data_IF_919509152026
#
_entry.id   IF_919509152026
#
_cell.length_a   1.000
_cell.length_b   1.000
_cell.length_c   1.000
_cell.angle_alpha   90.00
_cell.angle_beta   90.00
_cell.angle_gamma   90.00
#
_symmetry.space_group_name_H-M   'P 1'
#
loop_
_entity.id
_entity.type
_entity.pdbx_description
1 polymer ?
#
# COMPACT_ATOMS: atom_id res chain seq x y z
N UNK A 1 -11.36 -7.87 -13.71
CA UNK A 1 -10.90 -7.77 -12.30
C UNK A 1 -9.64 -8.57 -12.76
N UNK A 2 -8.32 -7.63 -12.88
CA UNK A 2 -6.78 -8.38 -13.17
C UNK A 2 -6.63 -9.08 -11.80
N UNK A 3 -7.27 -10.05 -10.96
CA UNK A 3 -7.39 -11.49 -10.31
C UNK A 3 -6.15 -12.38 -10.95
N UNK A 4 -5.04 -12.43 -10.22
CA UNK A 4 -4.00 -13.04 -9.96
C UNK A 4 -4.38 -14.59 -10.57
N UNK A 5 -3.81 -14.93 -11.85
CA UNK A 5 -3.73 -16.16 -12.15
C UNK A 5 -2.85 -16.83 -11.09
N UNK A 6 -3.05 -17.80 -10.31
CA UNK A 6 -2.47 -18.36 -8.99
C UNK A 6 -2.94 -18.36 -7.78
N UNK A 7 -2.45 -19.57 -6.94
CA UNK A 7 -3.16 -19.23 -5.32
C UNK A 7 -2.88 -18.02 -4.69
N UNK A 8 -3.59 -17.36 -4.44
CA UNK A 8 -3.39 -16.40 -3.19
C UNK A 8 -1.86 -16.59 -2.44
N UNK A 9 -1.17 -15.53 -2.45
CA UNK A 9 0.45 -15.72 -1.57
C UNK A 9 0.21 -15.70 -0.03
N UNK A 10 0.89 -16.22 0.60
CA UNK A 10 1.00 -16.39 2.39
C UNK A 10 0.57 -14.89 2.47
N UNK A 11 1.16 -13.47 2.56
CA UNK A 11 1.36 -12.32 2.82
C UNK A 11 0.22 -11.81 2.72
N UNK A 12 -0.83 -12.80 2.10
CA UNK A 12 -2.09 -12.19 1.82
C UNK A 12 -3.35 -12.74 1.79
N UNK A 13 -2.79 -13.77 2.84
CA UNK A 13 -3.93 -14.74 3.67
C UNK A 13 -4.56 -13.66 4.91
N UNK A 14 -5.76 -13.57 5.17
CA UNK A 14 -6.38 -12.93 5.99
C UNK A 14 -6.44 -14.12 7.47
N UNK A 15 -5.70 -12.83 8.51
CA UNK A 15 -5.88 -13.12 9.72
C UNK A 15 -7.04 -12.67 10.74
N UNK A 16 -7.39 -13.59 11.54
CA UNK A 16 -8.39 -12.59 12.32
C UNK A 16 -7.83 -11.97 12.90
N UNK A 17 -8.75 -11.03 13.34
CA UNK A 17 -8.16 -9.36 14.47
C UNK A 17 -7.90 -9.95 15.63
N UNK A 18 -8.12 -10.98 16.42
CA UNK A 18 -8.20 -11.57 17.40
C UNK A 18 -6.49 -12.29 17.92
N UNK A 19 -6.16 -12.75 16.64
CA UNK A 19 -4.91 -13.23 16.29
C UNK A 19 -3.66 -12.41 16.27
N UNK A 20 -4.16 -11.14 15.82
CA UNK A 20 -2.99 -9.69 15.90
C UNK A 20 -2.60 -9.47 17.69
N UNK A 21 -1.35 -9.95 17.65
CA UNK A 21 -0.82 -8.50 19.08
C UNK A 21 -0.91 -7.46 19.25
N UNK A 22 -1.64 -6.90 20.46
CA UNK A 22 -1.59 -5.82 20.62
C UNK A 22 -3.32 -5.17 20.04
N UNK A 23 -3.72 -5.76 19.23
CA UNK A 23 -4.91 -5.39 18.59
C UNK A 23 -6.03 -6.15 19.09
N UNK A 24 -6.06 -7.43 19.24
CA UNK A 24 -7.03 -8.17 20.06
C UNK A 24 -7.82 -7.50 21.16
N UNK A 25 -7.50 -7.16 21.85
CA UNK A 25 -8.12 -6.11 23.39
C UNK A 25 -8.51 -4.80 23.01
N UNK A 26 -8.45 -4.53 21.46
CA UNK A 26 -8.77 -3.01 20.88
C UNK A 26 -10.30 -3.04 20.37
N UNK A 27 -10.94 -1.93 20.88
CA UNK A 27 -12.18 -1.23 20.61
C UNK A 27 -12.44 -1.34 19.08
N UNK A 28 -13.82 -2.35 19.11
CA UNK A 28 -14.26 -2.58 17.68
C UNK A 28 -15.86 -1.71 17.31
N UNK A 29 -15.05 -0.41 15.97
CA UNK A 29 -16.95 0.27 15.69
C UNK A 29 -16.74 -0.51 14.21
N UNK A 30 -18.02 -1.30 14.33
CA UNK A 30 -18.39 -1.95 12.75
C UNK A 30 -19.61 -0.84 12.04
N UNK A 31 -19.11 -0.29 10.62
CA UNK A 31 -20.44 0.78 10.21
C UNK A 31 -20.42 0.83 8.91
N UNK A 32 -20.80 1.07 8.44
CA UNK A 32 -20.92 1.16 6.79
C UNK A 32 -20.65 2.14 6.63
N UNK A 33 -19.82 2.29 5.52
CA UNK A 33 -19.18 3.63 5.12
C UNK A 33 -20.65 4.30 4.25
N UNK A 34 -20.57 6.22 4.42
CA UNK A 34 -21.72 7.01 3.94
C UNK A 34 -21.02 7.45 2.64
N UNK A 35 -21.49 7.59 1.66
CA UNK A 35 -21.31 7.78 0.03
C UNK A 35 -20.75 9.26 0.41
N UNK A 36 -19.63 9.71 -0.12
CA UNK A 36 -19.27 11.41 -0.49
C UNK A 36 -19.95 11.83 -1.48
N UNK A 37 -20.31 13.23 -1.81
CA UNK A 37 -20.24 13.53 -3.29
C UNK A 37 -19.16 13.38 -3.71
N UNK A 38 -19.52 12.72 -5.44
CA UNK A 38 -18.90 12.47 -6.17
C UNK A 38 -18.32 11.14 -6.10
N UNK A 39 -16.94 11.08 -5.50
CA UNK A 39 -16.61 9.66 -5.17
C UNK A 39 -15.57 9.77 -3.88
N UNK A 40 -15.49 8.58 -3.12
CA UNK A 40 -15.42 8.28 -2.03
C UNK A 40 -16.07 7.94 -0.80
N UNK A 41 -15.86 8.02 0.77
CA UNK A 41 -16.77 7.49 1.72
C UNK A 41 -16.61 8.56 2.58
N UNK A 42 -17.62 9.03 3.71
CA UNK A 42 -17.12 9.05 4.76
C UNK A 42 -17.58 8.36 6.06
N UNK A 43 -16.38 8.16 7.02
CA UNK A 43 -17.60 7.43 8.20
C UNK A 43 -18.70 8.21 8.43
N UNK A 44 -19.56 7.33 9.36
CA UNK A 44 -20.66 7.45 10.22
C UNK A 44 -20.08 9.01 11.34
N UNK A 45 -21.07 9.68 11.57
CA UNK A 45 -20.45 10.94 12.48
C UNK A 45 -20.38 10.70 13.54
N UNK A 46 -21.03 9.79 13.92
CA UNK A 46 -20.88 9.10 15.69
C UNK A 46 -19.46 8.31 15.97
N UNK A 47 -18.91 7.34 14.93
CA UNK A 47 -18.06 6.74 14.77
C UNK A 47 -16.62 7.61 14.57
N UNK A 48 -17.10 8.90 13.62
CA UNK A 48 -15.55 9.91 13.29
C UNK A 48 -15.42 10.35 14.63
N UNK A 49 -16.12 11.05 15.42
CA UNK A 49 -16.17 11.56 16.74
C UNK A 49 -15.35 10.77 17.45
N UNK A 50 -15.98 9.57 18.32
CA UNK A 50 -15.24 8.71 18.63
C UNK A 50 -13.96 7.77 18.53
N UNK A 51 -13.67 7.64 17.19
CA UNK A 51 -12.51 7.65 17.05
C UNK A 51 -11.18 8.69 16.62
N UNK A 52 -12.16 9.65 16.08
CA UNK A 52 -10.93 11.04 15.77
C UNK A 52 -10.95 11.51 16.94
N UNK A 53 -11.92 11.85 18.54
CA UNK A 53 -11.16 12.44 19.44
C UNK A 53 -10.45 11.72 20.52
N UNK A 54 -10.47 9.92 19.80
CA UNK A 54 -9.54 9.50 21.14
C UNK A 54 -8.44 9.02 20.45
N UNK A 55 -8.23 9.22 19.43
CA UNK A 55 -6.72 8.85 18.68
C UNK A 55 -5.73 9.68 18.41
N UNK A 56 -4.50 9.58 18.46
CA UNK A 56 -3.48 11.03 18.24
C UNK A 56 -2.81 10.15 16.72
N UNK A 57 -3.34 9.08 16.23
CA UNK A 57 -3.17 8.85 14.93
C UNK A 57 -3.91 7.61 13.82
N UNK A 58 -4.47 7.99 13.02
CA UNK A 58 -5.19 6.71 12.44
C UNK A 58 -4.47 6.22 11.06
N UNK A 59 -4.09 4.86 11.07
CA UNK A 59 -4.16 4.28 9.74
C UNK A 59 -4.85 3.45 8.94
N UNK A 60 -4.88 3.82 7.60
CA UNK A 60 -6.31 3.49 6.85
C UNK A 60 -5.80 2.34 5.83
N UNK A 61 -6.11 1.08 6.08
CA UNK A 61 -6.07 0.00 5.36
C UNK A 61 -7.44 -0.30 4.59
N UNK A 62 -7.38 -0.50 3.23
CA UNK A 62 -8.28 -1.54 2.67
C UNK A 62 -9.94 -0.65 2.58
N UNK A 63 -10.39 0.92 3.50
CA UNK A 63 -11.49 1.31 3.53
C UNK A 63 -12.15 2.04 1.92
N UNK A 64 -10.73 2.15 1.12
CA UNK A 64 -11.37 2.85 -0.05
C UNK A 64 -10.89 4.19 -0.22
N UNK A 65 -11.36 4.98 -0.93
CA UNK A 65 -11.01 6.88 -0.19
C UNK A 65 -11.82 6.67 0.52
N UNK A 66 -11.00 7.47 1.72
CA UNK A 66 -11.72 8.21 2.95
C UNK A 66 -11.52 10.22 2.86
N UNK A 67 -13.38 10.36 3.11
CA UNK A 67 -13.02 11.72 3.20
C UNK A 67 -13.48 12.51 3.81
N UNK A 68 -13.55 13.95 4.30
CA UNK A 68 -14.42 14.79 5.05
C UNK A 68 -13.25 15.16 6.23
N UNK A 69 -13.96 15.50 7.34
CA UNK A 69 -13.61 16.26 8.85
C UNK A 69 -12.87 15.34 9.26
N UNK A 70 -13.22 14.20 9.48
CA UNK A 70 -12.31 12.88 9.99
C UNK A 70 -10.83 12.61 9.69
N UNK A 71 -10.44 13.25 8.68
CA UNK A 71 -9.14 13.43 8.53
C UNK A 71 -8.45 14.35 9.16
N UNK A 72 -8.78 15.16 9.56
CA UNK A 72 -8.51 16.46 10.33
C UNK A 72 -8.15 16.25 12.49
N UNK A 73 -9.72 15.20 12.17
CA UNK A 73 -9.63 14.90 13.48
C UNK A 73 -8.60 14.39 14.64
N UNK A 74 -7.75 13.40 14.30
CA UNK A 74 -6.75 12.66 15.02
C UNK A 74 -5.49 13.71 15.05
N UNK A 75 -4.45 13.79 16.04
CA UNK A 75 -3.77 15.24 16.30
C UNK A 75 -2.57 14.95 15.15
N UNK A 76 -2.59 13.83 14.81
CA UNK A 76 -1.65 13.47 13.31
C UNK A 76 -2.47 12.83 11.82
N UNK A 77 -3.45 13.27 11.83
CA UNK A 77 -4.64 12.89 10.92
C UNK A 77 -4.74 11.18 10.95
N UNK A 78 -4.91 11.14 9.47
CA UNK A 78 -4.67 10.38 8.59
C UNK A 78 -3.83 9.62 8.01
N UNK A 79 -3.15 8.33 8.10
CA UNK A 79 -2.06 8.05 7.55
C UNK A 79 -2.98 6.77 6.04
N UNK A 80 -2.19 6.32 5.27
CA UNK A 80 -2.12 5.50 4.32
C UNK A 80 -0.78 5.37 3.74
N UNK A 81 -1.03 4.31 2.63
CA UNK A 81 -0.16 4.02 2.32
C UNK A 81 -0.25 4.55 0.58
N UNK A 82 0.39 4.80 -0.06
CA UNK A 82 0.67 4.76 -2.00
C UNK A 82 1.60 3.62 -1.93
N UNK A 83 1.75 2.62 -3.09
CA UNK A 83 2.16 1.92 -3.27
C UNK A 83 2.42 2.38 -4.81
N UNK A 84 3.39 3.54 -4.67
CA UNK A 84 3.92 4.14 -6.30
C UNK A 84 4.95 5.16 -5.46
N UNK A 85 5.06 5.80 -6.60
CA UNK A 85 5.97 7.49 -6.76
C UNK A 85 4.70 8.30 -6.76
N UNK A 86 4.49 8.95 -6.09
CA UNK A 86 3.44 10.06 -6.35
C UNK A 86 3.66 10.78 -6.89
N UNK A 87 4.88 11.33 -7.66
CA UNK A 87 5.29 11.95 -8.93
C UNK A 87 5.21 11.64 -10.15
N UNK A 88 5.28 10.20 -9.76
CA UNK A 88 5.75 9.17 -11.19
C UNK A 88 4.52 8.66 -11.63
N UNK A 89 3.78 7.79 -10.57
CA UNK A 89 3.12 6.77 -10.52
C UNK A 89 2.37 6.59 -9.70
N UNK A 90 1.01 7.83 -9.74
CA UNK A 90 -0.05 7.74 -9.00
C UNK A 90 -1.27 6.85 -9.21
N UNK A 91 -2.41 6.15 -8.29
CA UNK A 91 -3.57 5.71 -8.83
C UNK A 91 -3.16 4.02 -8.12
N UNK A 92 -3.98 3.22 -9.03
CA UNK A 92 -3.86 1.68 -8.77
C UNK A 92 -4.00 0.88 -10.11
N UNK A 93 -3.32 -0.16 -9.85
CA UNK A 93 -2.70 -0.63 -9.17
C UNK A 93 -1.03 -0.38 -9.00
N UNK A 94 -0.78 -0.29 -7.45
CA UNK A 94 0.60 -0.32 -7.20
C UNK A 94 1.86 -1.36 -7.64
N UNK A 95 2.74 -0.63 -8.28
CA UNK A 95 4.06 -1.30 -8.32
C UNK A 95 3.57 -2.03 -10.03
N UNK A 96 2.13 -1.43 -10.78
CA UNK A 96 2.17 -2.39 -11.84
C UNK A 96 2.68 -1.64 -13.20
N UNK A 97 2.52 -0.73 -12.92
CA UNK A 97 2.38 0.43 -14.14
C UNK A 97 4.46 0.71 -14.13
N UNK A 98 5.04 0.37 -12.90
CA UNK A 98 6.71 0.85 -12.80
C UNK A 98 7.02 -0.95 -13.67
N UNK A 99 6.23 -1.70 -13.23
CA UNK A 99 6.55 -3.54 -13.57
C UNK A 99 6.29 -3.48 -15.38
N UNK A 100 5.46 -2.88 -16.28
CA UNK A 100 5.16 -2.86 -17.08
C UNK A 100 6.32 -1.79 -17.99
N UNK A 101 6.07 -0.67 -17.47
CA UNK A 101 7.52 0.08 -17.90
C UNK A 101 9.27 -0.24 -17.85
N UNK A 102 9.41 -1.17 -17.27
CA UNK A 102 10.41 -1.55 -17.42
C UNK A 102 11.59 -1.12 -16.18
N UNK A 103 10.93 -0.16 -15.19
CA UNK A 103 11.65 0.71 -14.07
C UNK A 103 12.17 -0.02 -13.04
N UNK A 104 13.69 -0.12 -13.02
CA UNK A 104 14.37 -0.62 -11.85
C UNK A 104 14.17 -0.12 -10.47
N UNK A 105 13.16 0.66 -9.95
CA UNK A 105 12.79 0.72 -8.58
C UNK A 105 10.99 1.45 -8.69
N UNK A 106 10.65 0.84 -7.63
CA UNK A 106 9.11 0.89 -7.76
C UNK A 106 9.24 2.33 -5.89
N UNK A 107 8.51 2.88 -5.96
CA UNK A 107 7.99 4.02 -5.33
C UNK A 107 7.09 3.00 -3.87
N UNK A 108 7.42 3.77 -2.89
CA UNK A 108 6.44 3.84 -1.60
C UNK A 108 6.36 4.58 -0.82
N UNK A 109 5.03 5.19 -0.54
CA UNK A 109 4.54 6.56 0.31
C UNK A 109 3.84 6.24 1.47
N UNK A 110 4.20 6.67 2.68
CA UNK A 110 3.25 6.86 3.54
C UNK A 110 3.18 8.05 3.50
N UNK A 111 1.73 8.38 3.40
CA UNK A 111 0.97 10.20 3.32
C UNK A 111 0.36 10.00 4.28
N UNK A 112 -0.12 11.26 4.78
CA UNK A 112 -1.07 12.13 5.57
C UNK A 112 -1.91 12.40 4.35
N UNK A 113 -3.42 11.45 4.60
CA UNK A 113 -4.50 12.05 3.43
C UNK A 113 -4.88 13.10 3.71
N UNK A 114 -5.28 13.41 2.59
CA UNK A 114 -6.47 14.70 2.38
C UNK A 114 -7.80 14.45 1.94
N UNK A 115 -8.71 15.61 1.40
CA UNK A 115 -9.69 15.40 0.56
C UNK A 115 -9.14 15.09 -1.12
N UNK A 116 -8.16 15.35 -1.67
CA UNK A 116 -7.76 15.16 -2.59
C UNK A 116 -6.85 13.82 -2.91
N UNK A 117 -7.40 13.04 -4.27
CA UNK A 117 -6.94 11.59 -4.23
C UNK A 117 -5.25 11.90 -4.64
N UNK A 118 -4.53 11.02 -3.74
CA UNK A 118 -3.29 10.89 -3.99
C UNK A 118 -2.08 12.25 -3.61
N UNK A 119 -2.60 13.11 -2.66
CA UNK A 119 -2.35 14.20 -3.20
C UNK A 119 -2.16 14.90 -1.15
N UNK A 120 -1.93 13.89 -0.61
CA UNK A 120 -1.57 14.28 0.87
C UNK A 120 -0.10 14.26 0.93
N UNK A 121 0.24 14.66 2.45
CA UNK A 121 1.34 15.10 2.60
C UNK A 121 2.08 13.62 2.82
N UNK A 122 3.40 14.02 2.25
CA UNK A 122 4.56 12.94 2.69
C UNK A 122 5.31 12.96 4.00
N UNK A 123 4.68 11.58 4.45
CA UNK A 123 5.49 11.52 5.75
C UNK A 123 6.76 10.46 5.86
N UNK A 124 6.60 9.56 5.26
CA UNK A 124 7.61 8.82 4.15
C UNK A 124 7.70 8.46 3.22
N UNK A 125 8.88 8.34 2.32
CA UNK A 125 8.82 7.70 1.12
C UNK A 125 10.31 6.80 1.08
N UNK A 126 9.82 5.42 0.52
CA UNK A 126 11.17 4.92 -0.03
C UNK A 126 10.79 4.19 -1.33
N UNK A 127 12.02 3.89 -2.10
CA UNK A 127 12.14 2.95 -3.35
C UNK A 127 12.63 1.52 -3.20
N UNK A 128 11.89 0.60 -3.63
CA UNK A 128 12.13 -0.86 -3.69
C UNK A 128 13.24 -1.29 -5.09
N UNK A 129 13.98 -1.93 -5.12
CA UNK A 129 14.41 -2.63 -6.25
C UNK A 129 13.49 -3.57 -6.80
N UNK A 130 13.71 -3.42 -8.24
CA UNK A 130 12.78 -3.99 -8.72
C UNK A 130 13.32 -4.32 -10.04
N UNK A 131 13.99 -4.33 -10.32
CA UNK A 131 15.15 -4.45 -11.48
C UNK A 131 15.44 -5.73 -11.73
N UNK A 132 15.17 -6.90 -10.51
CA UNK A 132 15.61 -8.54 -10.96
C UNK A 132 14.15 -9.24 -10.59
N UNK A 133 12.77 -8.32 -10.50
CA UNK A 133 11.94 -8.65 -10.32
C UNK A 133 11.30 -9.04 -11.70
N UNK A 134 10.57 -10.33 -11.83
CA UNK A 134 10.11 -11.54 -12.66
C UNK A 134 8.60 -11.45 -13.12
N UNK A 135 7.95 -10.90 -12.03
CA UNK A 135 5.95 -10.63 -11.96
C UNK A 135 6.03 -9.35 -11.19
N UNK A 136 4.68 -9.16 -11.41
CA UNK A 136 4.21 -7.58 -10.79
C UNK A 136 3.98 -8.15 -9.12
N UNK A 137 3.49 -9.32 -8.73
CA UNK A 137 3.72 -10.29 -7.68
C UNK A 137 5.03 -10.08 -6.62
N UNK A 138 6.30 -10.01 -7.14
CA UNK A 138 7.19 -9.79 -6.54
C UNK A 138 7.50 -8.73 -5.79
N UNK A 139 7.44 -7.90 -7.25
CA UNK A 139 7.31 -6.22 -6.46
C UNK A 139 6.30 -5.56 -5.50
N UNK A 140 4.93 -6.30 -5.53
CA UNK A 140 3.73 -5.95 -4.78
C UNK A 140 4.16 -6.72 -3.14
N UNK A 141 4.89 -7.79 -3.11
CA UNK A 141 5.68 -8.29 -2.09
C UNK A 141 6.83 -7.46 -0.91
N UNK A 142 7.53 -6.57 -2.53
CA UNK A 142 8.78 -5.94 -1.72
C UNK A 142 8.03 -4.71 -0.82
N UNK A 143 6.91 -3.96 -2.11
CA UNK A 143 6.27 -2.82 -1.45
C UNK A 143 5.55 -3.12 0.09
N UNK A 144 4.90 -4.45 0.07
CA UNK A 144 4.33 -4.39 1.05
C UNK A 144 5.16 -4.69 2.07
N UNK A 145 6.47 -5.52 2.37
CA UNK A 145 7.62 -5.39 2.85
C UNK A 145 7.79 -4.32 3.89
N UNK A 146 8.11 -3.44 2.31
CA UNK A 146 8.53 -2.22 3.06
C UNK A 146 7.74 -1.32 3.80
N UNK A 147 6.34 -1.79 3.34
CA UNK A 147 5.45 -0.62 3.80
C UNK A 147 5.53 -0.95 5.63
N UNK A 148 5.72 -2.02 6.21
CA UNK A 148 6.07 -2.63 7.98
C UNK A 148 6.97 -1.48 8.41
N UNK A 149 7.98 -1.23 7.74
CA UNK A 149 9.40 -0.71 8.24
C UNK A 149 8.97 0.71 8.04
N UNK A 150 8.21 1.56 7.00
CA UNK A 150 7.79 2.55 6.92
C UNK A 150 6.90 3.06 7.62
N UNK A 151 6.10 2.16 8.32
CA UNK A 151 5.20 2.52 9.35
C UNK A 151 5.68 2.86 10.62
N UNK A 152 6.61 2.02 11.16
CA UNK A 152 7.04 2.65 12.36
C UNK A 152 8.48 3.66 12.40
N UNK A 153 8.65 3.87 11.07
CA UNK A 153 9.43 5.45 11.03
C UNK A 153 8.59 6.63 10.87
N UNK A 154 7.56 6.13 10.39
CA UNK A 154 6.77 7.66 10.07
C UNK A 154 5.93 7.76 11.51
N UNK A 155 5.68 7.05 12.61
CA UNK A 155 4.99 7.32 13.87
C UNK A 155 6.27 7.80 14.76
N UNK A 156 6.88 7.32 14.21
CA UNK A 156 8.75 8.21 14.52
C UNK A 156 8.89 9.54 14.57
N UNK A 157 8.66 9.62 13.19
CA UNK A 157 9.08 11.15 12.62
C UNK A 157 7.68 11.76 12.93
N UNK A 158 6.68 11.32 12.98
CA UNK A 158 5.20 12.35 13.72
C UNK A 158 5.53 12.91 15.08
N UNK A 159 6.45 12.26 15.88
CA UNK A 159 6.77 12.19 17.43
C UNK A 159 7.44 13.82 17.31
N UNK A 160 8.46 13.69 16.31
CA UNK A 160 9.55 15.03 16.69
C UNK A 160 8.25 16.31 16.16
N UNK A 161 8.57 17.18 17.18
CA UNK A 161 7.62 18.10 16.97
C UNK A 161 8.53 19.40 15.90
N UNK A 162 9.77 19.03 15.76
CA UNK A 162 10.54 19.83 14.06
C UNK A 162 10.22 19.34 12.92
N UNK A 163 9.39 18.12 13.39
CA UNK A 163 9.20 17.07 11.63
C UNK A 163 8.02 17.67 10.88
N UNK A 164 8.08 18.51 9.89
CA UNK A 164 7.06 18.83 8.69
C UNK A 164 7.25 17.85 7.57
N UNK A 165 5.54 17.27 7.40
CA UNK A 165 5.49 16.83 6.52
C UNK A 165 5.35 17.39 5.49
N UNK A 166 5.62 17.28 4.10
CA UNK A 166 5.49 18.07 2.40
C UNK A 166 4.47 17.40 1.48
N UNK A 167 3.80 18.48 1.07
CA UNK A 167 3.28 17.64 -0.39
C UNK A 167 4.06 17.29 -1.34
N UNK A 168 4.22 16.23 -1.88
CA UNK A 168 5.20 16.35 -3.46
C UNK A 168 5.13 17.42 -4.17
N UNK A 169 6.17 17.76 -4.53
CA UNK A 169 6.59 19.04 -5.77
C UNK A 169 5.79 18.96 -7.09
N UNK A 170 4.97 17.60 -7.22
CA UNK A 170 4.40 17.44 -8.12
C UNK A 170 3.54 16.11 -8.29
N UNK A 171 2.59 16.07 -8.68
CA UNK A 171 1.56 14.67 -9.08
C UNK A 171 1.77 14.48 -10.22
N UNK A 172 2.14 13.16 -10.33
CA UNK A 172 2.50 12.33 -11.74
C UNK A 172 1.63 12.12 -12.43
N UNK A 173 1.20 11.42 -13.16
CA UNK A 173 0.06 10.59 -14.12
C UNK A 173 -0.76 9.80 -13.22
N UNK A 174 -2.09 9.73 -13.36
CA UNK A 174 -2.95 8.98 -12.39
C UNK A 174 -3.17 7.54 -13.44
N UNK A 175 -2.85 6.67 -13.11
CA UNK A 175 -2.68 5.40 -13.23
C UNK A 175 -4.18 4.39 -12.85
N UNK A 176 -4.17 3.40 -14.30
CA UNK A 176 -5.40 2.94 -13.39
C UNK A 176 -5.09 1.45 -14.30
N UNK A 177 -6.80 0.32 -14.07
CA UNK A 177 -6.02 -0.88 -14.45
C UNK A 177 -5.86 -0.57 -15.88
N UNK A 178 -5.21 -1.81 -16.59
CA UNK A 178 -4.85 -1.48 -17.96
C UNK A 178 -5.92 -2.10 -18.55
N UNK A 179 -5.84 -1.34 -19.94
CA UNK A 179 -6.63 -2.02 -20.61
C UNK A 179 -6.06 -2.63 -22.05
N UNK A 180 -7.25 -2.66 -22.72
CA UNK A 180 -6.50 -2.87 -24.40
C UNK A 180 -5.37 -3.53 -24.36
N UNK A 181 -4.41 -2.90 -25.15
CA UNK A 181 -3.11 -3.10 -25.11
C UNK A 181 -2.19 -3.96 -23.81
N UNK A 182 -2.13 -2.78 -23.03
CA UNK A 182 -1.90 -2.96 -21.87
C UNK A 182 -1.81 -4.15 -21.03
N UNK A 183 -3.00 -4.94 -21.29
CA UNK A 183 -3.48 -5.64 -20.60
C UNK A 183 -2.49 -7.40 -21.55
N UNK A 184 -2.34 -7.32 -22.72
CA UNK A 184 -1.91 -8.21 -23.91
C UNK A 184 -0.12 -7.87 -23.10
N UNK A 185 0.35 -6.64 -22.90
CA UNK A 185 1.95 -6.60 -22.18
C UNK A 185 1.64 -7.44 -20.62
N UNK A 186 1.02 -6.90 -20.25
CA UNK A 186 1.26 -7.76 -18.74
C UNK A 186 0.86 -9.47 -18.45
N UNK A 187 0.26 -9.67 -19.50
CA UNK A 187 0.29 -11.35 -19.57
C UNK A 187 1.36 -11.68 -19.89
N UNK A 188 1.84 -11.37 -21.13
CA UNK A 188 2.94 -11.51 -21.86
C UNK A 188 4.20 -11.82 -21.00
N UNK A 189 4.24 -10.53 -20.57
CA UNK A 189 5.25 -10.23 -19.39
C UNK A 189 5.50 -11.15 -18.28
N UNK A 190 3.86 -11.43 -17.47
CA UNK A 190 4.17 -12.30 -16.62
C UNK A 190 4.26 -13.79 -16.94
N UNK A 191 3.90 -13.99 -17.96
CA UNK A 191 3.88 -15.65 -18.56
C UNK A 191 5.74 -15.84 -18.53
N UNK A 192 6.37 -14.86 -19.63
CA UNK A 192 7.58 -15.06 -19.20
C UNK A 192 8.61 -14.84 -17.83
N UNK A 193 7.93 -13.93 -17.17
CA UNK A 193 9.06 -13.61 -16.22
C UNK A 193 8.28 -15.28 -14.81
N UNK A 194 7.43 -15.74 -14.86
CA UNK A 194 7.02 -17.02 -14.48
C UNK A 194 7.97 -18.12 -14.70
N UNK A 195 8.31 -18.04 -16.51
CA UNK A 195 9.48 -19.29 -16.55
C UNK A 195 10.58 -18.78 -16.07
N UNK A 196 11.14 -17.27 -16.33
CA UNK A 196 12.36 -17.12 -15.57
C UNK A 196 12.68 -17.26 -14.43
N UNK A 197 11.70 -16.84 -13.64
CA UNK A 197 11.55 -17.26 -11.85
C UNK A 197 11.83 -18.98 -11.69
N UNK A 198 11.05 -19.94 -12.35
CA UNK A 198 11.50 -21.56 -11.98
C UNK A 198 12.83 -21.58 -12.74
N UNK A 199 13.34 -21.06 -13.68
CA UNK A 199 14.92 -21.38 -13.80
C UNK A 199 15.54 -20.72 -12.53
N UNK A 200 15.53 -19.61 -12.24
CA UNK A 200 16.43 -19.24 -10.96
C UNK A 200 16.29 -19.50 -9.82
N UNK A 201 15.33 -20.04 -9.09
CA UNK A 201 15.02 -21.16 -8.41
C UNK A 201 15.65 -22.49 -8.49
N UNK A 202 15.87 -22.53 -9.75
CA UNK A 202 16.27 -23.97 -9.75
C UNK A 202 18.24 -23.78 -10.08
N UNK A 203 18.68 -22.57 -9.91
CA UNK A 203 19.92 -22.48 -9.86
C UNK A 203 20.66 -21.52 -8.89
N UNK A 204 19.34 -21.39 -7.65
CA UNK A 204 20.07 -20.92 -6.65
C UNK A 204 20.45 -22.30 -5.73
N UNK A 205 21.65 -22.03 -4.88
CA UNK A 205 22.27 -22.85 -3.96
C UNK A 205 21.71 -23.38 -3.00
N UNK A 206 21.41 -24.63 -2.57
CA UNK A 206 20.60 -25.38 -1.77
C UNK A 206 20.56 -24.48 -0.12
N UNK A 207 21.63 -23.67 0.21
CA UNK A 207 21.63 -23.03 1.00
C UNK A 207 20.29 -21.79 1.41
N UNK A 208 19.54 -21.55 0.17
CA UNK A 208 18.45 -20.72 0.38
C UNK A 208 17.11 -21.41 0.99
N UNK A 209 17.08 -22.82 0.36
CA UNK A 209 16.16 -23.85 0.97
C UNK A 209 15.36 -24.56 2.27
N UNK A 210 16.58 -23.77 3.23
CA UNK A 210 16.26 -24.21 4.66
C UNK A 210 16.12 -22.94 5.88
N UNK A 211 15.41 -22.02 5.44
CA UNK A 211 14.62 -21.23 6.21
C UNK A 211 13.24 -21.06 6.22
N UNK A 212 12.63 -22.15 6.17
CA UNK A 212 10.90 -22.43 6.62
C UNK A 212 11.57 -22.66 8.64
N UNK A 213 10.70 -21.61 8.90
CA UNK A 213 10.28 -21.99 10.25
C UNK A 213 9.60 -23.22 10.72
N UNK A 214 10.14 -24.64 11.00
CA UNK A 214 8.89 -25.42 11.76
C UNK A 214 8.95 -25.24 12.84
N UNK A 215 7.52 -24.90 13.08
CA UNK A 215 6.16 -25.22 13.85
C UNK A 215 5.94 -23.65 15.23
#
# INVERSE_FOLDING_TARGET
>A
MLRQFGPTPEYQWPTPIEDIDGVADADRFHCEPVPAAGFGNHLPTDVAETVGENTDVVVRFGFGVLKGEFLEMPTHGVLSFHRGDLESYRGQPGGLWEFLNDEPTAGVTLQRIDDDLDAGEIVVEDEVDIADAHTWREIERRQIEACVEMLAAGIERLRDPDHESTPPDSLGSLYTIPSGTDVLRYVGKTAVGRVRSRYAERDAPETRRTRQPSE
#
